data_IF_363413567084
#
_entry.id   IF_363413567084
#
_cell.length_a   1.000
_cell.length_b   1.000
_cell.length_c   1.000
_cell.angle_alpha   90.00
_cell.angle_beta   90.00
_cell.angle_gamma   90.00
#
_symmetry.space_group_name_H-M   'P 1'
#
loop_
_entity.id
_entity.type
_entity.pdbx_description
1 polymer ?
#
# COMPACT_ATOMS: atom_id res chain seq x y z
N UNK A 1 50.51 24.66 -5.48
CA UNK A 1 49.28 24.02 -4.28
C UNK A 1 49.38 24.23 -3.12
N UNK A 2 48.47 24.41 -2.55
CA UNK A 2 48.45 25.00 -1.07
C UNK A 2 47.76 23.85 -0.33
N UNK A 3 47.76 23.03 0.22
CA UNK A 3 47.39 21.34 0.98
C UNK A 3 46.89 22.20 2.68
N UNK A 4 45.71 21.90 2.83
CA UNK A 4 45.67 21.71 4.17
C UNK A 4 44.96 20.75 4.57
N UNK A 5 45.61 20.16 5.95
CA UNK A 5 45.64 18.97 6.38
C UNK A 5 44.64 19.15 7.27
N UNK A 6 42.97 17.97 7.43
CA UNK A 6 41.81 18.10 8.45
C UNK A 6 41.92 19.83 8.53
N UNK A 7 41.12 20.41 8.00
CA UNK A 7 40.39 21.73 7.99
C UNK A 7 39.36 21.23 8.72
N UNK A 8 38.69 22.28 9.29
CA UNK A 8 37.23 22.18 10.61
C UNK A 8 36.06 22.40 9.35
N UNK A 9 34.81 22.12 9.89
CA UNK A 9 33.95 22.19 8.37
C UNK A 9 33.85 23.79 7.79
N UNK A 10 33.93 24.40 9.44
CA UNK A 10 33.92 26.13 8.81
C UNK A 10 35.20 26.89 7.64
N UNK A 11 36.13 26.34 7.62
CA UNK A 11 36.60 26.48 6.93
C UNK A 11 37.11 25.66 5.49
N UNK A 12 36.32 24.46 5.29
CA UNK A 12 36.38 23.95 4.18
C UNK A 12 34.59 24.51 3.13
N UNK A 13 33.80 25.16 4.34
CA UNK A 13 32.64 26.02 3.91
C UNK A 13 33.62 26.91 3.48
N UNK A 14 33.85 28.02 3.79
CA UNK A 14 34.55 29.57 3.38
C UNK A 14 35.22 29.09 2.42
N UNK A 15 36.17 28.28 1.92
CA UNK A 15 36.86 27.78 0.96
C UNK A 15 36.23 27.24 -0.35
N UNK A 16 34.90 26.79 -0.16
CA UNK A 16 34.01 26.16 -1.11
C UNK A 16 33.45 27.33 -1.47
N UNK A 17 32.86 28.37 -0.55
CA UNK A 17 32.45 29.70 -0.98
C UNK A 17 32.87 30.46 -2.28
N UNK A 18 34.35 30.44 -2.08
CA UNK A 18 35.43 31.45 -2.83
C UNK A 18 36.11 30.64 -3.96
N UNK A 19 36.43 29.28 -3.72
CA UNK A 19 37.00 28.08 -4.91
C UNK A 19 36.35 26.92 -4.71
N UNK A 20 35.36 27.29 -5.23
CA UNK A 20 34.04 26.04 -5.72
C UNK A 20 34.72 25.45 -6.72
N UNK A 21 34.98 25.89 -8.01
CA UNK A 21 35.53 24.64 -8.94
C UNK A 21 36.78 24.26 -9.12
N UNK A 22 37.63 24.84 -8.02
CA UNK A 22 38.68 24.46 -8.05
C UNK A 22 39.53 23.38 -6.59
N UNK A 23 38.44 23.75 -5.19
CA UNK A 23 38.84 23.06 -4.11
C UNK A 23 38.63 21.95 -4.25
N UNK A 24 39.72 20.72 -4.08
CA UNK A 24 38.84 19.27 -4.00
C UNK A 24 39.39 18.81 -2.38
N UNK A 25 38.90 18.29 -1.44
CA UNK A 25 39.04 17.03 -0.46
C UNK A 25 38.71 16.63 -0.52
N UNK A 26 39.49 14.96 -0.47
CA UNK A 26 39.11 13.87 -0.73
C UNK A 26 38.45 13.56 0.32
N UNK A 27 37.33 12.51 0.85
CA UNK A 27 37.18 11.89 1.37
C UNK A 27 38.29 10.71 1.78
N UNK A 28 38.54 10.55 3.76
CA UNK A 28 39.14 9.42 4.15
C UNK A 28 38.32 8.46 3.87
N UNK A 29 37.02 7.85 4.25
CA UNK A 29 35.94 6.88 3.60
C UNK A 29 34.68 7.39 2.52
N UNK A 30 35.18 6.82 1.22
CA UNK A 30 34.56 6.63 -0.15
C UNK A 30 33.01 6.29 0.67
N UNK A 31 32.60 5.75 1.43
CA UNK A 31 31.14 5.19 1.80
C UNK A 31 30.81 5.48 3.12
N UNK A 32 29.59 6.22 3.51
CA UNK A 32 29.08 5.96 4.74
C UNK A 32 27.51 5.21 4.81
N UNK A 33 27.51 4.41 5.79
CA UNK A 33 26.20 3.95 6.29
C UNK A 33 24.71 4.88 6.18
N UNK A 34 23.95 5.11 5.49
CA UNK A 34 22.80 5.79 5.88
C UNK A 34 22.12 5.85 7.18
N UNK A 35 21.75 4.53 8.21
CA UNK A 35 22.42 4.80 9.38
C UNK A 35 22.65 6.11 10.18
N UNK A 36 24.09 6.19 10.00
CA UNK A 36 24.99 7.07 10.74
C UNK A 36 24.18 8.29 10.22
N UNK A 37 23.48 9.53 9.41
CA UNK A 37 23.23 10.65 9.50
C UNK A 37 21.87 10.90 8.65
N UNK A 38 21.02 9.31 8.59
CA UNK A 38 19.72 9.59 8.64
C UNK A 38 18.86 8.80 9.32
N UNK A 39 17.95 9.22 10.04
CA UNK A 39 17.07 8.65 10.52
C UNK A 39 15.21 8.63 10.42
N UNK A 40 14.84 7.94 10.00
CA UNK A 40 13.42 7.69 9.39
C UNK A 40 12.35 6.43 10.06
N UNK A 41 11.70 7.28 10.67
CA UNK A 41 10.21 7.01 11.81
C UNK A 41 9.16 6.55 10.87
N UNK A 42 8.49 5.40 11.08
CA UNK A 42 7.00 5.45 10.32
C UNK A 42 6.02 5.22 11.50
N UNK A 43 4.51 5.77 11.06
CA UNK A 43 3.49 5.18 12.03
C UNK A 43 2.45 5.11 10.78
N UNK A 44 2.22 3.20 11.43
CA UNK A 44 0.75 2.42 10.83
C UNK A 44 -0.52 3.57 10.68
N UNK A 45 -1.48 3.30 9.70
CA UNK A 45 -2.65 4.16 9.96
C UNK A 45 -3.11 3.37 11.45
N UNK A 46 -3.91 4.99 12.12
CA UNK A 46 -4.61 4.84 13.20
C UNK A 46 -5.73 2.66 13.01
N UNK A 47 -6.04 2.30 12.59
CA UNK A 47 -7.10 1.46 12.06
C UNK A 47 -6.08 0.24 13.06
N UNK A 48 -4.99 0.24 12.18
CA UNK A 48 -3.93 -0.65 12.95
C UNK A 48 -4.02 -0.91 14.43
N UNK A 49 -4.30 -0.24 14.84
CA UNK A 49 -3.96 -0.42 16.74
C UNK A 49 -5.63 -0.31 17.08
N UNK A 50 -6.41 0.22 16.06
CA UNK A 50 -7.98 0.57 16.80
C UNK A 50 -8.20 -1.30 17.22
N UNK A 51 -9.82 -1.07 18.15
CA UNK A 51 -10.33 -2.05 18.36
C UNK A 51 -11.01 -3.25 17.44
N UNK A 52 -10.79 -2.58 16.18
CA UNK A 52 -11.24 -3.44 14.94
C UNK A 52 -10.42 -4.59 14.22
N UNK A 53 -9.12 -4.61 14.64
CA UNK A 53 -8.66 -5.51 14.66
C UNK A 53 -7.74 -6.23 15.64
N UNK A 54 -8.95 -6.13 16.69
CA UNK A 54 -8.66 -6.69 18.18
C UNK A 54 -9.20 -8.23 18.07
N UNK A 55 -8.85 -9.10 18.96
CA UNK A 55 -9.33 -10.33 18.91
C UNK A 55 -10.90 -10.20 19.84
N UNK A 56 -11.17 -8.82 20.89
CA UNK A 56 -12.42 -8.44 21.22
C UNK A 56 -13.42 -8.61 20.00
N UNK A 57 -13.15 -7.58 19.07
CA UNK A 57 -13.59 -7.68 18.13
C UNK A 57 -14.15 -8.58 17.07
N UNK A 58 -13.23 -9.43 16.87
CA UNK A 58 -13.63 -11.20 16.73
C UNK A 58 -14.57 -11.88 16.95
N UNK A 59 -14.17 -11.65 18.34
CA UNK A 59 -15.10 -12.69 19.51
C UNK A 59 -16.62 -12.15 19.11
N UNK A 60 -16.73 -10.41 19.32
CA UNK A 60 -18.07 -10.15 19.21
C UNK A 60 -18.53 -10.24 18.12
N UNK A 61 -17.98 -10.53 16.80
CA UNK A 61 -18.57 -10.55 15.38
C UNK A 61 -18.85 -12.35 15.32
N UNK A 62 -17.77 -13.22 16.43
CA UNK A 62 -18.18 -14.75 16.18
C UNK A 62 -19.45 -15.25 16.85
N UNK A 63 -19.79 -14.06 18.30
CA UNK A 63 -20.33 -14.43 19.10
C UNK A 63 -22.51 -14.00 18.35
N UNK A 64 -21.99 -14.07 17.12
CA UNK A 64 -23.30 -13.15 16.62
C UNK A 64 -24.08 -14.47 15.74
N UNK A 65 -25.38 -14.31 16.48
CA UNK A 65 -26.37 -15.92 16.35
C UNK A 65 -27.34 -15.08 14.87
N UNK A 66 -27.43 -15.88 13.73
CA UNK A 66 -28.13 -14.77 12.52
C UNK A 66 -29.67 -15.25 13.16
N UNK A 67 -30.03 -16.36 13.98
CA UNK A 67 -31.45 -16.49 14.39
C UNK A 67 -32.21 -15.41 14.59
N UNK A 68 -31.36 -15.02 15.79
CA UNK A 68 -32.08 -13.10 16.02
C UNK A 68 -32.38 -11.96 15.36
N UNK A 69 -31.35 -12.11 14.23
CA UNK A 69 -31.91 -11.10 13.15
C UNK A 69 -33.51 -10.97 12.68
N UNK A 70 -33.75 -9.56 13.36
CA UNK A 70 -35.43 -9.37 12.36
C UNK A 70 -35.77 -10.04 11.92
N UNK A 71 -37.32 -10.67 11.11
CA UNK A 71 -37.49 -11.21 10.25
C UNK A 71 -37.56 -10.25 8.58
N UNK A 72 -37.48 -8.79 9.41
CA UNK A 72 -37.35 -7.51 7.82
C UNK A 72 -35.69 -7.40 8.01
N UNK A 73 -35.21 -8.13 8.38
CA UNK A 73 -33.42 -8.12 7.76
C UNK A 73 -33.10 -9.84 7.04
N UNK A 74 -34.21 -10.35 7.49
CA UNK A 74 -33.92 -11.91 6.90
C UNK A 74 -34.17 -11.74 5.63
N UNK A 75 -33.69 -11.04 4.24
CA UNK A 75 -33.08 -11.54 2.74
C UNK A 75 -32.30 -12.55 2.63
N UNK A 76 -32.51 -13.10 1.54
CA UNK A 76 -31.33 -14.34 1.48
C UNK A 76 -29.24 -14.01 1.61
N UNK A 77 -29.66 -12.57 1.15
CA UNK A 77 -28.38 -11.79 1.80
C UNK A 77 -28.44 -11.27 3.25
N UNK A 78 -28.15 -11.63 4.43
CA UNK A 78 -27.97 -10.79 5.44
C UNK A 78 -27.20 -9.36 5.53
N UNK A 79 -27.89 -8.59 5.25
CA UNK A 79 -26.95 -7.46 4.88
C UNK A 79 -26.34 -6.52 6.48
N UNK A 80 -26.86 -7.92 7.62
CA UNK A 80 -25.93 -7.34 8.28
C UNK A 80 -24.26 -7.50 8.43
N UNK A 81 -23.60 -6.30 8.33
CA UNK A 81 -22.15 -6.52 8.25
C UNK A 81 -21.44 -7.71 9.68
N UNK A 82 -22.36 -8.23 10.59
CA UNK A 82 -21.88 -8.64 11.96
C UNK A 82 -21.81 -10.22 10.94
N UNK A 83 -22.41 -10.86 9.81
CA UNK A 83 -22.58 -11.81 9.01
C UNK A 83 -21.00 -11.86 8.73
N UNK A 84 -21.06 -11.09 7.81
CA UNK A 84 -19.64 -11.09 6.62
C UNK A 84 -18.69 -10.48 7.49
N UNK A 85 -18.86 -9.75 8.23
CA UNK A 85 -17.54 -8.60 9.00
C UNK A 85 -16.05 -8.98 9.30
N UNK A 86 -16.05 -10.44 10.36
CA UNK A 86 -15.10 -11.32 10.88
C UNK A 86 -13.90 -11.21 9.73
N UNK A 87 -14.52 -11.75 8.32
CA UNK A 87 -13.94 -11.80 7.06
C UNK A 87 -13.25 -10.45 6.41
N UNK A 88 -13.99 -9.44 6.39
CA UNK A 88 -13.18 -7.91 5.68
C UNK A 88 -11.94 -7.73 6.93
N UNK A 89 -12.55 -7.98 8.52
CA UNK A 89 -11.50 -7.45 9.40
C UNK A 89 -10.11 -8.21 9.88
N UNK A 90 -10.36 -9.64 9.56
CA UNK A 90 -9.19 -10.36 9.20
C UNK A 90 -8.48 -9.91 7.76
N UNK A 91 -9.40 -9.88 6.86
CA UNK A 91 -8.09 -8.87 5.99
C UNK A 91 -7.86 -7.62 6.16
N UNK A 92 -7.91 -6.95 6.55
CA UNK A 92 -7.39 -5.61 7.13
C UNK A 92 -6.51 -5.83 8.38
N UNK A 93 -6.36 -6.78 9.01
CA UNK A 93 -5.14 -6.91 9.79
C UNK A 93 -4.21 -7.56 9.37
N UNK A 94 -4.64 -8.39 8.25
CA UNK A 94 -3.41 -9.08 7.30
C UNK A 94 -2.66 -8.33 6.61
N UNK A 95 -3.46 -6.66 6.28
CA UNK A 95 -3.07 -5.39 5.29
C UNK A 95 -1.84 -4.72 6.13
N UNK A 96 -2.82 -4.71 7.82
CA UNK A 96 -1.73 -3.74 8.46
C UNK A 96 -0.56 -4.53 8.85
N UNK A 97 -0.85 -5.89 9.11
CA UNK A 97 0.96 -7.15 9.14
C UNK A 97 1.53 -6.65 8.05
N UNK A 98 1.44 -6.96 6.50
CA UNK A 98 1.82 -6.80 5.70
C UNK A 98 2.54 -5.25 5.38
N UNK A 99 1.91 -4.21 5.79
CA UNK A 99 2.41 -2.91 6.02
C UNK A 99 3.49 -2.19 6.86
N UNK A 100 3.35 -3.71 7.93
CA UNK A 100 4.23 -3.42 8.66
C UNK A 100 5.84 -4.20 8.81
N UNK A 101 5.25 -5.07 7.60
CA UNK A 101 6.58 -5.82 7.52
C UNK A 101 7.25 -5.38 6.00
N UNK A 102 6.77 -4.67 5.33
CA UNK A 102 7.29 -3.95 4.75
C UNK A 102 7.93 -2.36 4.63
N UNK A 103 7.33 -2.05 5.68
CA UNK A 103 8.14 -1.12 6.27
C UNK A 103 9.36 -1.66 7.15
N UNK A 104 9.65 -2.80 8.37
CA UNK A 104 10.34 -3.20 8.45
C UNK A 104 11.36 -3.30 7.71
N UNK A 105 11.16 -4.11 6.27
CA UNK A 105 12.00 -4.63 5.49
C UNK A 105 12.86 -3.61 4.49
N UNK A 106 12.01 -2.52 4.35
CA UNK A 106 12.30 -0.93 3.82
C UNK A 106 13.21 -0.32 4.89
N UNK A 107 12.70 -0.28 5.96
CA UNK A 107 14.37 0.23 7.14
C UNK A 107 15.41 -0.49 7.08
N UNK A 108 15.31 -1.93 7.03
CA UNK A 108 16.51 -2.45 7.14
C UNK A 108 17.21 -2.37 5.37
N UNK A 109 17.16 -2.06 4.33
CA UNK A 109 17.31 -2.27 3.49
C UNK A 109 18.00 -0.33 3.51
N UNK A 110 17.25 0.50 4.02
CA UNK A 110 17.57 2.01 4.23
C UNK A 110 19.07 1.82 4.88
N UNK A 111 18.77 1.40 6.02
CA UNK A 111 19.59 1.38 6.78
C UNK A 111 20.95 1.00 6.25
N UNK A 112 21.27 -0.09 5.69
CA UNK A 112 22.36 -0.27 4.72
C UNK A 112 22.62 0.16 3.87
N UNK A 113 21.76 0.57 3.41
CA UNK A 113 22.39 1.49 1.57
C UNK A 113 23.69 2.67 2.25
N UNK A 114 24.07 2.59 1.56
CA UNK A 114 25.77 3.32 1.59
C UNK A 114 25.72 4.41 0.70
N UNK A 115 25.75 5.97 1.37
CA UNK A 115 25.98 7.14 0.66
C UNK A 115 27.73 7.37 0.48
N UNK A 116 27.87 7.31 -1.18
CA UNK A 116 28.82 6.86 -2.12
C UNK A 116 29.17 8.50 -2.36
N UNK A 117 30.77 8.81 -2.29
CA UNK A 117 31.03 10.11 -2.78
C UNK A 117 32.99 9.94 -2.21
N UNK A 118 33.40 10.36 -3.40
CA UNK A 118 34.83 10.75 -3.19
C UNK A 118 35.50 12.44 -3.07
N UNK A 119 34.58 13.28 -2.92
CA UNK A 119 34.81 14.37 -2.34
C UNK A 119 33.88 14.46 -1.14
N UNK A 120 34.45 15.43 0.32
CA UNK A 120 33.45 16.27 0.66
C UNK A 120 32.27 17.08 0.29
N UNK A 121 31.27 16.89 0.15
CA UNK A 121 30.59 18.02 -0.01
C UNK A 121 30.16 19.12 0.79
N UNK A 122 29.98 20.37 0.00
CA UNK A 122 29.00 21.48 1.20
C UNK A 122 27.70 21.16 1.49
N UNK A 123 27.61 21.74 2.53
CA UNK A 123 26.94 21.52 3.69
C UNK A 123 25.06 21.07 2.74
N UNK A 124 24.70 22.30 2.04
CA UNK A 124 23.31 22.66 1.04
C UNK A 124 23.50 21.16 0.49
N UNK A 125 24.31 21.27 -0.69
CA UNK A 125 24.68 19.21 -1.74
C UNK A 125 24.30 18.07 -0.58
N UNK A 126 25.03 18.21 0.86
CA UNK A 126 24.82 16.99 1.52
C UNK A 126 23.36 16.89 1.99
N UNK A 127 22.70 17.95 2.26
CA UNK A 127 21.62 18.09 3.21
C UNK A 127 20.18 17.96 1.42
N UNK A 128 20.59 18.15 0.30
CA UNK A 128 19.93 17.90 -1.06
C UNK A 128 19.49 16.50 -1.43
N UNK A 129 21.13 15.59 -0.88
CA UNK A 129 21.08 14.42 -1.50
C UNK A 129 20.88 13.54 -0.20
N UNK A 130 20.82 13.82 1.13
CA UNK A 130 20.23 12.94 1.96
C UNK A 130 18.47 13.20 2.01
N UNK A 131 17.79 13.93 1.79
CA UNK A 131 16.24 14.10 1.29
C UNK A 131 16.43 13.70 0.08
N UNK A 132 17.28 13.77 -0.93
CA UNK A 132 16.67 12.38 -2.32
C UNK A 132 16.56 11.27 -1.89
N UNK A 133 17.80 11.01 -0.80
CA UNK A 133 17.71 9.10 -0.19
C UNK A 133 16.47 9.31 0.74
N UNK A 134 16.04 9.53 1.50
CA UNK A 134 14.54 9.51 2.15
C UNK A 134 13.64 9.49 0.99
N UNK A 135 13.15 10.68 0.73
CA UNK A 135 12.18 10.51 -0.60
C UNK A 135 12.16 9.21 -1.10
N UNK A 136 13.33 9.29 -1.90
CA UNK A 136 13.33 7.91 -2.86
C UNK A 136 13.56 6.20 -1.82
N UNK A 137 13.35 6.92 -0.32
CA UNK A 137 13.02 5.16 0.42
C UNK A 137 11.64 5.14 0.77
N UNK A 138 11.12 6.68 0.88
CA UNK A 138 9.34 6.76 1.04
C UNK A 138 8.65 6.26 0.23
N UNK A 139 9.04 6.92 -1.18
CA UNK A 139 8.71 6.39 -2.57
C UNK A 139 8.30 4.96 -2.88
N UNK A 140 9.65 3.91 -2.71
CA UNK A 140 10.09 3.05 -3.31
C UNK A 140 9.09 2.11 -2.37
N UNK A 141 9.01 2.24 -0.94
CA UNK A 141 8.09 1.94 0.68
C UNK A 141 7.12 1.73 0.11
N UNK A 142 6.33 2.46 -0.31
CA UNK A 142 4.91 2.93 -0.75
C UNK A 142 4.64 1.77 -1.86
N UNK A 143 5.31 1.93 -2.80
CA UNK A 143 5.25 1.47 -3.76
C UNK A 143 5.21 -0.14 -3.82
N UNK A 144 6.14 -0.63 -3.04
CA UNK A 144 6.54 -2.23 -2.50
C UNK A 144 5.02 -2.54 -1.90
N UNK A 145 4.54 -1.67 -0.95
CA UNK A 145 3.09 -2.20 -0.10
C UNK A 145 2.13 -1.97 -1.58
N UNK A 146 1.90 -0.90 -2.38
CA UNK A 146 0.85 -1.15 -3.08
C UNK A 146 0.75 -2.19 -4.39
N UNK A 147 2.24 -2.53 -4.77
CA UNK A 147 2.31 -3.93 -5.28
C UNK A 147 1.80 -5.40 -4.88
N UNK A 148 2.60 -5.33 -3.28
CA UNK A 148 1.73 -6.30 -2.54
C UNK A 148 0.24 -6.80 -2.64
N UNK A 149 -0.35 -5.65 -2.14
CA UNK A 149 -1.60 -4.76 -2.06
C UNK A 149 -1.90 -5.42 -3.43
N UNK A 150 -2.06 -5.28 -4.76
CA UNK A 150 -2.50 -5.47 -5.84
C UNK A 150 -2.27 -7.31 -6.33
N UNK A 151 -1.12 -7.70 -5.48
CA UNK A 151 -1.49 -9.01 -5.38
C UNK A 151 -2.46 -9.72 -4.57
N UNK A 152 -2.44 -9.33 -3.41
CA UNK A 152 -3.82 -9.74 -2.34
C UNK A 152 -5.49 -9.58 -3.16
N UNK A 153 -5.06 -8.42 -3.93
CA UNK A 153 -6.41 -8.18 -4.84
C UNK A 153 -6.38 -9.30 -5.78
N UNK A 154 -5.63 -9.41 -6.56
CA UNK A 154 -5.71 -10.37 -7.72
C UNK A 154 -5.80 -11.98 -7.27
N UNK A 155 -5.13 -12.39 -6.10
CA UNK A 155 -5.39 -13.63 -5.64
C UNK A 155 -7.05 -13.65 -4.92
N UNK A 156 -7.79 -12.53 -4.31
CA UNK A 156 -8.80 -12.66 -4.01
C UNK A 156 -10.19 -13.21 -5.42
N UNK A 157 -9.63 -11.88 -6.36
CA UNK A 157 -10.73 -12.25 -7.73
C UNK A 157 -10.28 -14.02 -8.18
N UNK A 158 -9.02 -14.23 -8.31
CA UNK A 158 -8.71 -15.41 -9.00
C UNK A 158 -9.15 -16.77 -7.90
N UNK A 159 -9.03 -16.58 -6.38
CA UNK A 159 -9.66 -17.52 -5.73
C UNK A 159 -10.84 -17.26 -5.48
N UNK A 160 -11.97 -16.41 -6.00
CA UNK A 160 -13.06 -16.16 -5.97
C UNK A 160 -13.81 -16.14 -4.53
N UNK A 161 -12.68 -15.46 -3.78
CA UNK A 161 -12.81 -14.81 -2.36
C UNK A 161 -13.97 -13.60 -2.99
N UNK A 162 -15.53 -14.08 -3.16
CA UNK A 162 -16.07 -13.11 -3.62
C UNK A 162 -16.69 -12.27 -2.57
N UNK A 163 -15.83 -11.17 -2.51
CA UNK A 163 -16.85 -9.40 -2.68
C UNK A 163 -18.26 -9.58 -3.47
N UNK A 164 -17.48 -9.79 -5.03
CA UNK A 164 -18.52 -9.34 -5.87
C UNK A 164 -19.72 -10.11 -5.63
N UNK A 165 -20.75 -10.74 -4.63
CA UNK A 165 -21.68 -11.37 -4.60
C UNK A 165 -22.54 -10.52 -3.49
N UNK A 166 -21.47 -9.29 -2.77
CA UNK A 166 -22.33 -9.09 -1.37
C UNK A 166 -22.30 -7.72 -1.75
N UNK A 167 -21.50 -6.87 -2.50
CA UNK A 167 -21.75 -5.81 -2.98
C UNK A 167 -22.00 -5.00 -4.41
N UNK A 168 -22.36 -6.01 -5.30
CA UNK A 168 -22.94 -5.82 -6.48
C UNK A 168 -23.95 -6.15 -6.88
N UNK A 169 -24.96 -6.04 -6.62
CA UNK A 169 -26.84 -6.56 -6.74
C UNK A 169 -27.49 -5.09 -6.86
N UNK A 170 -28.26 -5.42 -7.73
CA UNK A 170 -28.82 -3.79 -8.24
C UNK A 170 -30.26 -4.03 -7.86
N UNK A 171 -30.85 -3.78 -7.16
CA UNK A 171 -32.70 -3.98 -6.27
C UNK A 171 -33.64 -3.13 -7.13
N UNK A 172 -34.60 -3.26 -8.34
CA UNK A 172 -35.32 -2.77 -8.84
C UNK A 172 -36.40 -3.12 -7.98
N UNK A 173 -36.83 -2.34 -7.24
CA UNK A 173 -38.79 -2.45 -6.38
C UNK A 173 -39.93 -1.91 -7.36
N UNK A 174 -40.30 -2.88 -8.04
CA UNK A 174 -42.03 -3.20 -9.03
C UNK A 174 -42.97 -2.76 -7.67
N UNK A 175 -43.99 -2.07 -8.55
CA UNK A 175 -45.17 -0.97 -7.43
C UNK A 175 -46.06 -2.52 -7.17
N UNK A 176 -45.73 -3.84 -7.30
CA UNK A 176 -46.71 -5.06 -7.04
C UNK A 176 -46.06 -5.66 -5.79
N UNK A 177 -44.98 -5.13 -4.58
CA UNK A 177 -44.47 -5.94 -3.84
C UNK A 177 -43.56 -7.21 -4.23
N UNK A 178 -43.20 -7.35 -5.41
CA UNK A 178 -42.03 -8.10 -6.21
C UNK A 178 -40.74 -7.39 -6.41
N UNK A 179 -39.76 -7.82 -5.66
CA UNK A 179 -38.24 -7.52 -5.74
C UNK A 179 -37.73 -8.59 -7.08
N UNK A 180 -36.87 -7.91 -7.79
CA UNK A 180 -36.87 -8.49 -8.69
C UNK A 180 -34.61 -8.31 -8.64
N UNK A 181 -33.81 -9.37 -8.32
CA UNK A 181 -33.01 -9.28 -7.98
C UNK A 181 -31.92 -9.06 -9.29
N UNK A 182 -31.47 -8.57 -9.98
CA UNK A 182 -30.39 -8.70 -10.90
C UNK A 182 -28.95 -8.02 -10.29
N UNK A 183 -27.86 -9.34 -10.98
CA UNK A 183 -26.57 -9.27 -11.03
C UNK A 183 -26.18 -8.30 -12.31
N UNK A 184 -25.38 -7.40 -11.90
CA UNK A 184 -24.57 -6.90 -12.33
C UNK A 184 -23.36 -7.41 -13.12
N UNK A 185 -22.84 -8.09 -14.08
CA UNK A 185 -21.45 -8.45 -14.00
C UNK A 185 -20.86 -7.20 -14.41
N UNK A 186 -20.18 -6.65 -13.55
CA UNK A 186 -18.97 -6.07 -13.97
C UNK A 186 -18.30 -7.13 -14.60
N UNK A 187 -18.14 -6.79 -15.82
CA UNK A 187 -16.93 -7.05 -16.77
C UNK A 187 -16.11 -6.07 -16.92
N UNK A 188 -15.12 -6.61 -16.41
CA UNK A 188 -13.53 -5.77 -16.03
C UNK A 188 -13.03 -6.08 -17.04
N UNK A 189 -13.14 -5.29 -18.21
CA UNK A 189 -12.03 -5.29 -19.20
C UNK A 189 -11.00 -5.07 -18.85
N UNK A 190 -9.51 -5.33 -18.57
CA UNK A 190 -8.31 -4.82 -18.63
C UNK A 190 -8.03 -3.87 -19.81
N UNK A 191 -7.88 -2.67 -20.20
CA UNK A 191 -7.72 -1.89 -21.14
C UNK A 191 -6.04 -2.38 -21.46
N UNK A 192 -5.77 -3.58 -21.98
CA UNK A 192 -4.52 -3.30 -22.67
C UNK A 192 -4.77 -2.61 -24.29
N UNK A 193 -4.36 -1.92 -24.71
CA UNK A 193 -4.16 -1.64 -25.78
C UNK A 193 -3.82 -2.38 -27.20
N UNK A 194 -4.71 -3.35 -27.57
CA UNK A 194 -4.29 -3.97 -28.79
C UNK A 194 -5.47 -3.94 -29.77
N UNK A 195 -4.87 -3.63 -31.00
CA UNK A 195 -6.10 -3.17 -32.09
C UNK A 195 -7.26 -3.71 -31.87
N UNK A 196 -8.52 -3.19 -33.18
CA UNK A 196 -9.45 -3.30 -32.75
C UNK A 196 -10.04 -3.98 -34.30
N UNK A 197 -10.12 -5.79 -34.53
CA UNK A 197 -10.59 -6.19 -35.63
C UNK A 197 -10.83 -7.92 -34.67
N UNK A 198 -12.47 -7.96 -35.14
CA UNK A 198 -13.03 -9.04 -34.71
C UNK A 198 -14.12 -8.97 -33.26
N UNK A 199 -14.89 -8.74 -33.57
CA UNK A 199 -16.61 -8.94 -32.73
C UNK A 199 -16.85 -10.15 -33.34
N UNK A 200 -17.43 -11.09 -32.49
CA UNK A 200 -18.23 -11.86 -32.56
C UNK A 200 -19.02 -12.33 -31.57
N UNK A 201 -20.29 -12.37 -31.47
CA UNK A 201 -21.31 -12.40 -31.09
C UNK A 201 -21.55 -14.40 -30.01
N UNK A 202 -21.55 -14.21 -28.78
CA UNK A 202 -22.42 -15.08 -28.10
C UNK A 202 -23.28 -14.68 -27.41
N UNK A 203 -24.41 -15.30 -28.16
CA UNK A 203 -25.58 -15.53 -26.95
C UNK A 203 -25.75 -16.55 -26.49
N UNK A 204 -26.05 -16.60 -25.32
CA UNK A 204 -26.16 -17.79 -24.42
C UNK A 204 -27.47 -17.48 -23.43
N UNK A 205 -29.14 -17.62 -23.86
CA UNK A 205 -30.25 -18.07 -22.63
C UNK A 205 -30.04 -18.87 -22.22
N UNK A 206 -29.76 -19.03 -20.75
CA UNK A 206 -30.33 -20.36 -20.14
C UNK A 206 -31.50 -20.01 -18.77
N UNK A 207 -32.58 -20.57 -19.67
CA UNK A 207 -33.86 -20.61 -18.34
C UNK A 207 -33.58 -21.68 -17.79
N UNK A 208 -34.00 -21.47 -16.02
CA UNK A 208 -33.92 -22.61 -15.26
C UNK A 208 -35.89 -22.00 -15.00
N UNK A 209 -36.61 -23.08 -15.33
CA UNK A 209 -38.19 -23.25 -14.96
C UNK A 209 -37.92 -24.00 -13.19
N UNK A 210 -38.49 -24.15 -12.78
CA UNK A 210 -39.08 -25.18 -11.34
C UNK A 210 -38.62 -26.50 -11.80
#
# INVERSE_FOLDING_TARGET
>A
MVTIKHPSLETYEKLYDEYSTSIQCACANLSIPCETFLNVTFVLHQVCSSGLVSSNWFNYLLLFDPNHVPVWTETDFSRDFRSIGLWYFQLLVTFCSVADANIADGQRIFKNALFINNNLLPRSLFIQEAEALANAFIYKTRNTYARTLKWVDIAGIVNRFSTETNINFQITVTSDSQWTQSWSSISCTVDQQIDPVLSSKVEKSEQYSR
#
